data_IF_920041799667
#
_entry.id   IF_920041799667
#
_cell.length_a   1.000
_cell.length_b   1.000
_cell.length_c   1.000
_cell.angle_alpha   90.00
_cell.angle_beta   90.00
_cell.angle_gamma   90.00
#
_symmetry.space_group_name_H-M   'P 1'
#
loop_
_entity.id
_entity.type
_entity.pdbx_description
1 polymer ?
#
# COMPACT_ATOMS: atom_id res chain seq x y z
N UNK A 1 38.82 8.22 -23.52
CA UNK A 1 38.29 6.62 -23.24
C UNK A 1 37.98 6.52 -21.82
N UNK A 2 36.50 6.47 -21.38
CA UNK A 2 36.26 6.45 -20.13
C UNK A 2 35.83 5.18 -20.38
N UNK A 3 36.46 4.43 -19.10
CA UNK A 3 35.95 2.56 -18.95
C UNK A 3 34.91 3.06 -18.08
N UNK A 4 33.82 2.58 -18.87
CA UNK A 4 32.96 2.26 -17.98
C UNK A 4 33.13 0.43 -16.99
N UNK A 5 32.94 0.75 -15.82
CA UNK A 5 33.13 -0.18 -15.06
C UNK A 5 31.98 -0.64 -14.64
N UNK A 6 30.80 -1.60 -15.15
CA UNK A 6 29.71 -1.86 -14.42
C UNK A 6 29.80 -2.97 -13.11
N UNK A 7 30.55 -2.20 -12.21
CA UNK A 7 30.31 -2.88 -11.33
C UNK A 7 28.57 -3.13 -10.72
N UNK A 8 28.62 -4.82 -10.26
CA UNK A 8 26.87 -5.19 -9.52
C UNK A 8 27.12 -4.71 -8.70
N UNK A 9 25.81 -4.79 -7.97
CA UNK A 9 25.63 -4.45 -6.39
C UNK A 9 26.60 -5.30 -5.48
N UNK A 10 26.88 -6.47 -5.26
CA UNK A 10 27.83 -7.81 -4.66
C UNK A 10 28.67 -6.99 -4.53
N UNK A 11 29.89 -6.50 -6.12
CA UNK A 11 31.09 -5.99 -6.19
C UNK A 11 31.54 -4.96 -5.37
N UNK A 12 30.01 -3.97 -4.98
CA UNK A 12 30.40 -2.22 -4.85
C UNK A 12 30.28 -2.80 -3.09
N UNK A 13 30.09 -3.58 -2.33
CA UNK A 13 30.08 -3.72 -0.69
C UNK A 13 31.55 -4.37 -0.82
N UNK A 14 32.42 -5.21 -1.58
CA UNK A 14 33.62 -6.31 -1.19
C UNK A 14 34.20 -4.82 -1.70
N UNK A 15 33.97 -4.04 -3.16
CA UNK A 15 35.19 -2.76 -3.60
C UNK A 15 35.14 -1.51 -2.85
N UNK A 16 34.13 -1.17 -2.31
CA UNK A 16 34.65 0.07 -1.13
C UNK A 16 34.56 -0.22 0.49
N UNK A 17 34.27 -1.15 0.54
CA UNK A 17 33.69 -1.48 2.35
C UNK A 17 33.15 -0.48 3.07
N UNK A 18 31.78 -0.22 2.66
CA UNK A 18 30.80 0.44 2.84
C UNK A 18 29.89 -0.31 3.82
N UNK A 19 30.44 0.44 5.15
CA UNK A 19 29.50 -0.32 6.18
C UNK A 19 29.37 1.06 7.23
N UNK A 20 29.25 1.84 7.19
CA UNK A 20 29.54 3.67 8.01
C UNK A 20 28.75 4.64 6.63
N UNK A 21 27.26 4.75 6.82
CA UNK A 21 27.06 6.23 6.30
C UNK A 21 27.66 6.88 6.66
N UNK A 22 27.26 8.58 6.49
CA UNK A 22 27.50 9.64 6.73
C UNK A 22 28.28 9.48 8.66
N UNK A 23 29.23 8.35 8.81
CA UNK A 23 29.55 8.30 9.98
C UNK A 23 29.06 8.34 11.19
N UNK A 24 27.92 7.86 10.77
CA UNK A 24 26.67 7.37 11.90
C UNK A 24 26.11 6.14 11.92
N UNK A 25 25.92 5.94 10.29
CA UNK A 25 24.86 4.99 10.42
C UNK A 25 25.49 3.42 9.98
N UNK A 26 25.94 2.81 11.32
CA UNK A 26 26.69 1.58 10.43
C UNK A 26 25.74 0.02 10.09
N UNK A 27 25.80 -0.29 9.07
CA UNK A 27 25.50 -1.39 8.41
C UNK A 27 25.80 -2.97 9.29
N UNK A 28 24.63 -3.55 9.36
CA UNK A 28 25.29 -4.86 9.85
C UNK A 28 25.01 -6.09 8.95
N UNK A 29 23.78 -6.58 8.77
CA UNK A 29 22.83 -7.50 8.31
C UNK A 29 22.14 -7.39 6.92
N UNK A 30 22.50 -7.36 5.72
CA UNK A 30 21.46 -7.58 4.37
C UNK A 30 20.67 -8.17 4.44
N UNK A 31 19.09 -7.44 4.28
CA UNK A 31 17.65 -7.59 4.78
C UNK A 31 16.84 -8.54 3.69
N UNK A 32 17.55 -8.44 2.45
CA UNK A 32 16.97 -8.44 1.04
C UNK A 32 17.02 -7.51 0.01
N UNK A 33 17.72 -7.59 -1.04
CA UNK A 33 17.37 -6.66 -1.68
C UNK A 33 16.05 -7.13 -3.10
N UNK A 34 15.42 -5.66 -3.18
CA UNK A 34 14.73 -5.28 -3.82
C UNK A 34 14.88 -5.48 -5.22
N UNK A 35 14.19 -5.44 -6.35
CA UNK A 35 14.55 -5.25 -7.59
C UNK A 35 15.29 -3.58 -7.85
N UNK A 36 15.01 -2.60 -6.97
CA UNK A 36 15.59 -1.23 -7.35
C UNK A 36 16.74 -0.29 -6.14
N UNK A 37 16.27 -1.52 -5.17
CA UNK A 37 17.28 -1.23 -3.68
C UNK A 37 17.11 -2.22 -2.80
N UNK A 38 18.47 -1.93 -1.77
CA UNK A 38 19.01 -2.98 -1.14
C UNK A 38 18.88 -2.49 0.57
N UNK A 39 18.09 -3.32 1.16
CA UNK A 39 17.94 -2.61 2.74
C UNK A 39 18.66 -3.37 3.55
N UNK A 40 19.44 -2.63 4.52
CA UNK A 40 20.04 -3.55 5.76
C UNK A 40 19.30 -3.41 7.15
N UNK A 41 19.57 -4.02 8.30
CA UNK A 41 19.63 -3.76 9.49
C UNK A 41 21.28 -2.81 9.81
N UNK A 42 20.43 -1.85 10.79
CA UNK A 42 22.02 -1.64 11.31
C UNK A 42 22.18 -0.67 12.89
N UNK A 43 23.35 -0.10 12.95
CA UNK A 43 22.48 0.99 14.36
C UNK A 43 23.21 2.25 13.96
N UNK A 44 22.62 3.19 14.43
CA UNK A 44 22.97 4.31 14.62
C UNK A 44 23.93 4.65 15.50
N UNK A 45 25.04 4.67 15.10
CA UNK A 45 26.15 4.70 16.76
C UNK A 45 25.79 5.79 17.22
N UNK A 46 25.22 6.89 16.99
CA UNK A 46 24.86 8.17 18.25
C UNK A 46 23.77 8.02 19.03
N UNK A 47 22.75 7.10 18.80
CA UNK A 47 21.54 6.99 19.29
C UNK A 47 21.88 5.59 19.88
N UNK A 48 22.85 4.36 19.60
CA UNK A 48 22.69 2.81 20.16
C UNK A 48 21.58 2.35 19.65
N UNK A 49 20.21 2.81 18.98
CA UNK A 49 18.96 2.40 17.96
C UNK A 49 19.28 1.46 16.97
N UNK A 50 18.27 0.55 17.26
CA UNK A 50 18.38 -0.08 15.46
C UNK A 50 17.70 0.17 14.76
N UNK A 51 18.15 0.77 13.45
CA UNK A 51 17.99 1.33 12.44
C UNK A 51 17.51 0.02 10.92
N UNK A 52 16.70 0.75 10.24
CA UNK A 52 16.54 0.45 8.55
C UNK A 52 17.55 1.08 7.58
N UNK A 53 18.16 0.39 6.79
CA UNK A 53 19.08 1.09 5.69
C UNK A 53 18.55 0.77 4.68
N UNK A 54 17.58 2.04 4.10
CA UNK A 54 17.55 1.28 2.16
C UNK A 54 18.78 2.39 1.32
N UNK A 55 19.13 1.53 0.85
CA UNK A 55 20.44 2.00 -0.46
C UNK A 55 19.55 2.30 -1.72
N UNK A 56 19.29 2.86 -2.37
CA UNK A 56 19.32 2.66 -4.12
C UNK A 56 20.61 2.76 -4.64
N UNK A 57 21.29 1.72 -5.15
CA UNK A 57 22.95 1.72 -5.47
C UNK A 57 22.53 1.89 -7.15
N UNK A 58 23.35 3.02 -7.75
CA UNK A 58 23.36 3.31 -9.54
C UNK A 58 21.88 3.32 -9.74
N UNK A 59 20.95 4.21 -9.11
CA UNK A 59 20.01 3.99 -9.71
C UNK A 59 19.95 4.45 -11.77
N UNK A 60 18.98 3.41 -11.89
CA UNK A 60 18.97 2.70 -13.20
C UNK A 60 18.27 3.72 -14.40
N UNK A 61 17.14 4.81 -14.01
CA UNK A 61 16.68 5.66 -14.17
C UNK A 61 16.61 6.90 -13.53
N UNK A 62 16.42 8.58 -14.01
CA UNK A 62 16.28 9.06 -12.63
C UNK A 62 14.18 9.43 -11.94
N UNK A 63 13.65 7.92 -12.78
CA UNK A 63 12.01 7.97 -12.25
C UNK A 63 12.52 7.21 -11.14
N UNK A 64 14.01 6.07 -11.07
CA UNK A 64 14.00 5.51 -10.04
C UNK A 64 14.66 6.18 -8.87
N UNK A 65 15.40 7.35 -8.90
CA UNK A 65 16.17 8.06 -8.22
C UNK A 65 14.86 9.35 -7.60
N UNK A 66 14.03 9.48 -8.06
CA UNK A 66 12.75 10.61 -8.12
C UNK A 66 11.75 9.60 -6.94
N UNK A 67 11.50 8.50 -7.07
CA UNK A 67 10.56 7.33 -6.41
C UNK A 67 11.48 7.13 -4.99
N UNK A 68 12.82 7.14 -5.24
CA UNK A 68 13.35 7.15 -3.66
C UNK A 68 13.42 8.15 -2.93
N UNK A 69 13.84 9.78 -3.21
CA UNK A 69 13.80 10.89 -2.85
C UNK A 69 12.48 11.15 -2.44
N UNK A 70 11.67 10.51 -2.81
CA UNK A 70 9.83 10.67 -2.49
C UNK A 70 9.70 10.28 -1.50
N UNK A 71 10.30 9.32 -1.21
CA UNK A 71 9.73 8.20 -0.45
C UNK A 71 10.17 9.14 0.94
N UNK A 72 12.25 8.96 0.63
CA UNK A 72 11.98 10.14 2.17
C UNK A 72 11.78 11.29 2.59
N UNK A 73 10.76 12.02 1.74
CA UNK A 73 10.44 13.29 1.61
C UNK A 73 8.95 13.17 2.10
N UNK A 74 8.38 11.75 1.84
CA UNK A 74 6.96 11.60 2.64
C UNK A 74 7.24 11.29 3.74
N UNK A 75 8.31 10.50 3.95
CA UNK A 75 7.87 10.24 5.45
C UNK A 75 8.75 11.33 6.49
N UNK A 76 9.67 12.39 5.68
CA UNK A 76 9.93 13.48 6.65
C UNK A 76 8.93 14.00 7.16
N UNK A 77 7.95 14.49 6.13
CA UNK A 77 6.98 15.20 6.28
C UNK A 77 5.63 14.55 6.90
N UNK A 78 5.53 12.90 7.22
CA UNK A 78 4.43 12.32 7.96
C UNK A 78 5.31 12.00 9.96
N UNK A 79 6.44 13.12 9.57
CA UNK A 79 7.03 12.88 11.30
C UNK A 79 5.63 13.33 12.38
N UNK A 80 5.27 13.88 11.80
CA UNK A 80 4.35 14.68 13.47
C UNK A 80 3.27 14.04 13.46
N UNK A 81 2.51 13.37 12.23
CA UNK A 81 1.52 12.59 12.44
C UNK A 81 2.01 11.40 12.77
N UNK A 82 2.87 10.86 12.53
CA UNK A 82 3.82 9.32 12.62
C UNK A 82 3.83 9.58 14.32
N UNK A 83 4.40 10.85 15.47
CA UNK A 83 4.67 10.58 16.79
C UNK A 83 3.22 10.53 16.97
N UNK A 84 1.79 10.77 16.98
CA UNK A 84 0.74 10.80 17.41
C UNK A 84 -0.18 9.66 17.25
N UNK A 85 -0.12 9.25 16.08
CA UNK A 85 -0.65 7.55 15.50
C UNK A 85 0.53 7.15 14.78
N UNK A 86 1.19 6.08 14.69
CA UNK A 86 1.71 5.38 13.95
C UNK A 86 1.72 4.41 13.06
N UNK A 87 2.33 5.40 11.77
CA UNK A 87 1.11 4.37 10.61
C UNK A 87 2.29 4.08 9.37
N UNK A 88 3.53 4.64 9.39
CA UNK A 88 4.37 4.49 9.13
C UNK A 88 5.69 4.20 9.36
N UNK A 89 7.22 3.67 8.86
CA UNK A 89 8.48 4.02 9.49
C UNK A 89 8.77 4.84 9.96
N UNK A 90 9.21 5.51 10.94
CA UNK A 90 9.78 6.81 11.82
C UNK A 90 10.85 7.16 10.83
N UNK A 91 10.83 8.39 10.44
CA UNK A 91 11.97 9.06 9.38
C UNK A 91 13.28 9.24 10.60
N UNK A 92 14.94 8.53 10.06
CA UNK A 92 15.88 9.68 11.18
C UNK A 92 16.72 10.05 9.77
N UNK A 93 17.38 9.85 8.60
CA UNK A 93 17.68 10.75 7.66
C UNK A 93 17.72 10.49 6.52
N UNK A 94 18.07 11.28 5.31
CA UNK A 94 18.34 10.36 4.08
C UNK A 94 19.43 11.27 3.40
N UNK A 95 20.13 11.06 2.34
CA UNK A 95 21.06 12.04 1.73
C UNK A 95 21.54 10.79 0.35
N UNK A 96 22.71 11.06 -0.28
CA UNK A 96 23.31 10.60 -1.04
C UNK A 96 24.91 10.53 -0.99
N UNK A 97 25.50 9.47 -1.49
CA UNK A 97 26.94 9.45 -1.69
C UNK A 97 27.51 9.42 -2.75
N UNK A 98 29.06 9.66 -3.33
CA UNK A 98 29.33 9.50 -4.25
C UNK A 98 28.79 10.16 -5.41
N UNK A 99 28.30 11.49 -5.08
CA UNK A 99 28.04 12.06 -6.15
C UNK A 99 26.70 11.78 -6.90
N UNK A 100 25.52 11.45 -5.82
CA UNK A 100 24.27 10.89 -5.96
C UNK A 100 24.44 9.41 -6.71
N UNK A 101 25.56 8.83 -7.24
CA UNK A 101 25.58 7.98 -7.33
C UNK A 101 25.06 6.38 -6.56
N UNK A 102 24.56 6.79 -5.15
CA UNK A 102 24.26 6.13 -3.81
C UNK A 102 23.15 7.43 -3.30
N UNK A 103 21.56 6.56 -2.99
CA UNK A 103 20.75 7.38 -2.14
C UNK A 103 20.34 6.49 -1.38
N UNK A 104 20.32 7.00 -0.06
CA UNK A 104 20.51 6.49 0.85
C UNK A 104 19.03 7.00 2.20
N UNK A 105 18.06 6.35 2.26
CA UNK A 105 16.95 6.35 3.36
C UNK A 105 17.11 5.45 5.13
N UNK A 106 17.61 6.10 6.15
CA UNK A 106 17.11 5.57 7.19
C UNK A 106 16.54 5.73 8.24
N UNK A 107 15.53 4.89 8.44
CA UNK A 107 14.34 4.95 9.39
C UNK A 107 14.90 3.78 10.24
N UNK A 108 13.56 4.21 11.77
CA UNK A 108 13.67 2.95 12.66
C UNK A 108 13.58 1.59 12.20
N UNK A 109 13.72 0.69 12.73
CA UNK A 109 13.71 -0.71 12.65
C UNK A 109 11.63 -1.23 12.96
N UNK A 110 11.37 -1.73 12.18
CA UNK A 110 10.16 -1.95 12.69
C UNK A 110 10.62 -3.56 13.11
N UNK A 111 10.09 -4.32 14.21
CA UNK A 111 9.94 -5.07 15.04
C UNK A 111 8.68 -5.88 14.78
N UNK A 112 8.34 -6.16 13.39
CA UNK A 112 6.93 -6.60 13.04
C UNK A 112 7.37 -8.12 12.24
N UNK A 113 6.09 -8.42 11.13
CA UNK A 113 6.07 -9.69 10.30
C UNK A 113 5.89 -8.53 8.68
N UNK A 114 5.99 -9.05 7.24
CA UNK A 114 4.99 -8.57 6.47
C UNK A 114 4.17 -9.47 6.70
N UNK A 115 3.04 -8.84 5.92
CA UNK A 115 1.63 -9.32 5.42
C UNK A 115 1.79 -9.97 4.76
N UNK A 116 2.52 -10.84 3.95
CA UNK A 116 2.91 -11.55 2.95
C UNK A 116 3.46 -12.68 3.61
N UNK A 117 4.66 -12.54 4.37
CA UNK A 117 5.17 -13.64 5.15
C UNK A 117 3.89 -14.43 6.19
N UNK A 118 3.22 -13.68 6.60
CA UNK A 118 2.19 -14.36 7.69
C UNK A 118 0.93 -14.75 6.78
N UNK A 119 1.29 -14.03 5.59
CA UNK A 119 -0.58 -15.19 4.78
C UNK A 119 0.43 -16.50 4.51
N UNK A 120 1.66 -16.76 3.94
CA UNK A 120 2.59 -18.07 3.69
C UNK A 120 2.34 -18.50 5.12
N UNK A 121 2.61 -18.62 6.14
CA UNK A 121 2.98 -19.08 7.49
C UNK A 121 1.35 -19.29 8.12
N UNK A 122 0.21 -18.52 8.15
CA UNK A 122 -0.76 -18.27 9.10
C UNK A 122 -2.16 -18.61 8.29
N UNK A 123 -2.18 -18.06 6.60
CA UNK A 123 -3.23 -18.54 6.19
C UNK A 123 -4.35 -19.05 6.68
N UNK A 124 -3.64 -20.75 6.68
CA UNK A 124 -4.77 -21.59 6.88
C UNK A 124 -4.96 -21.88 8.42
N UNK A 125 -4.56 -21.26 9.78
CA UNK A 125 -4.49 -21.06 10.87
C UNK A 125 -5.25 -20.39 11.31
N UNK A 126 -5.56 -19.06 10.80
CA UNK A 126 -6.52 -17.78 11.00
C UNK A 126 -7.70 -18.30 11.06
N UNK A 127 -8.49 -17.60 11.46
CA UNK A 127 -10.01 -17.90 11.66
C UNK A 127 -10.07 -16.56 10.41
N UNK A 128 -11.55 -16.87 9.74
CA UNK A 128 -12.13 -15.66 8.62
C UNK A 128 -12.00 -14.23 9.26
N UNK A 129 -12.38 -14.52 10.65
CA UNK A 129 -12.60 -13.35 11.78
C UNK A 129 -11.34 -12.45 11.60
N UNK A 130 -10.57 -13.41 11.88
CA UNK A 130 -8.85 -12.90 11.89
C UNK A 130 -7.88 -12.06 10.98
N UNK A 131 -8.58 -12.83 9.86
CA UNK A 131 -8.24 -12.22 8.50
C UNK A 131 -8.76 -11.13 7.92
N UNK A 132 -10.00 -10.76 8.13
CA UNK A 132 -11.15 -9.81 8.45
C UNK A 132 -10.49 -8.47 9.23
N UNK A 133 -10.07 -9.03 10.32
CA UNK A 133 -9.52 -8.00 11.44
C UNK A 133 -8.45 -7.22 11.03
N UNK A 134 -7.77 -8.12 10.19
CA UNK A 134 -6.20 -7.50 9.90
C UNK A 134 -6.43 -6.77 8.23
N UNK A 135 -7.70 -6.96 7.56
CA UNK A 135 -8.03 -6.34 6.85
C UNK A 135 -8.65 -5.10 7.04
N UNK A 136 -9.71 -4.83 8.09
CA UNK A 136 -9.83 -3.61 8.91
C UNK A 136 -9.05 -2.80 9.75
N UNK A 137 -7.84 -3.28 9.69
CA UNK A 137 -6.44 -2.83 10.35
C UNK A 137 -5.72 -2.02 8.89
N UNK A 138 -5.44 -3.05 8.12
CA UNK A 138 -4.63 -2.74 6.81
C UNK A 138 -5.67 -0.67 6.11
N UNK A 139 -7.22 -1.29 6.19
CA UNK A 139 -7.97 -0.34 5.63
C UNK A 139 -8.14 0.73 6.25
N UNK A 140 -7.92 0.70 7.71
CA UNK A 140 -7.92 2.10 8.87
C UNK A 140 -6.23 2.79 8.56
N UNK A 141 -5.07 1.80 7.93
CA UNK A 141 -4.18 3.03 7.74
C UNK A 141 -4.00 3.18 6.69
N UNK A 142 -4.29 2.87 5.78
CA UNK A 142 -4.45 3.59 4.02
C UNK A 142 -5.55 4.62 4.44
N UNK A 143 -6.34 4.70 4.87
CA UNK A 143 -7.34 5.95 5.26
C UNK A 143 -7.04 6.92 5.96
N UNK A 144 -5.96 6.64 6.61
CA UNK A 144 -5.08 7.66 7.68
C UNK A 144 -4.53 8.80 6.34
N UNK A 145 -4.20 8.20 5.11
CA UNK A 145 -3.25 9.01 4.23
C UNK A 145 -4.09 9.42 3.47
N UNK A 146 -5.50 8.64 3.10
CA UNK A 146 -6.04 8.56 1.78
C UNK A 146 -7.12 9.60 1.36
N UNK A 147 -6.76 10.36 2.44
CA UNK A 147 -7.63 12.06 2.11
C UNK A 147 -6.48 12.73 1.04
N UNK A 148 -5.76 12.39 1.43
CA UNK A 148 -4.80 13.71 0.87
C UNK A 148 -3.86 13.31 0.00
N UNK A 149 -2.95 12.25 0.05
CA UNK A 149 -2.37 11.22 -0.23
C UNK A 149 -2.35 9.34 -0.58
N UNK A 150 -2.05 9.27 -1.68
CA UNK A 150 -2.15 7.67 -2.39
C UNK A 150 -0.85 7.15 -2.30
N UNK A 151 -0.71 5.92 -2.06
CA UNK A 151 0.14 5.16 -1.87
C UNK A 151 0.85 4.34 -3.31
N UNK A 152 -0.58 3.77 -4.14
CA UNK A 152 -0.21 3.86 -5.49
C UNK A 152 0.69 2.26 -5.75
N UNK A 153 0.93 2.23 -4.17
CA UNK A 153 2.24 0.64 -4.38
C UNK A 153 1.16 -0.47 -3.34
N UNK A 154 0.22 -0.52 -2.92
CA UNK A 154 -0.57 -1.46 -1.68
C UNK A 154 -0.53 -2.97 -2.10
N UNK A 155 0.10 -3.17 -1.64
CA UNK A 155 -0.04 -4.94 -1.45
C UNK A 155 1.00 -5.44 -0.30
N UNK A 156 0.65 -6.98 0.08
CA UNK A 156 0.86 -7.57 1.40
C UNK A 156 2.38 -7.45 1.29
N UNK A 157 3.39 -7.58 0.75
CA UNK A 157 5.12 -6.80 0.94
C UNK A 157 5.29 -5.85 0.98
N UNK A 158 4.21 -4.79 1.19
CA UNK A 158 4.16 -3.49 1.73
C UNK A 158 3.79 -3.04 2.89
N UNK A 159 3.37 -4.43 3.66
CA UNK A 159 2.30 -3.91 4.90
C UNK A 159 3.10 -5.10 6.01
N UNK A 160 3.36 -4.16 6.98
CA UNK A 160 3.98 -5.00 8.59
C UNK A 160 2.97 -5.04 9.11
N UNK A 161 2.61 -6.03 10.05
CA UNK A 161 2.29 -6.42 11.05
C UNK A 161 3.19 -6.88 12.13
N UNK A 162 2.41 -5.76 13.58
CA UNK A 162 3.05 -5.87 14.85
C UNK A 162 1.97 -6.35 15.59
N UNK A 163 2.74 -7.64 16.23
CA UNK A 163 1.77 -8.18 17.12
C UNK A 163 1.09 -7.03 18.51
N UNK A 164 -0.32 -6.86 18.75
CA UNK A 164 -1.07 -6.12 19.58
C UNK A 164 -1.57 -7.54 20.58
N UNK A 165 -2.61 -7.23 21.77
CA UNK A 165 -2.96 -8.01 22.38
C UNK A 165 -4.11 -8.75 21.63
N UNK A 166 -5.16 -9.29 22.15
CA UNK A 166 -6.46 -9.76 21.45
C UNK A 166 -7.66 -8.49 21.74
N UNK A 167 -8.19 -8.42 20.30
CA UNK A 167 -9.30 -7.83 20.09
C UNK A 167 -10.43 -7.93 21.02
N UNK A 168 -10.60 -7.02 21.78
CA UNK A 168 -11.65 -7.09 22.73
C UNK A 168 -13.14 -7.26 22.35
N UNK A 169 -13.42 -7.12 21.07
CA UNK A 169 -14.71 -7.14 20.25
C UNK A 169 -15.05 -8.51 19.38
N UNK A 170 -13.49 -9.13 19.15
CA UNK A 170 -13.96 -10.29 17.68
C UNK A 170 -13.21 -11.22 18.61
N UNK A 171 -12.31 -10.94 19.90
CA UNK A 171 -11.81 -12.28 20.96
C UNK A 171 -10.62 -13.11 19.95
N UNK A 172 -9.93 -12.31 18.98
CA UNK A 172 -8.58 -12.80 18.25
C UNK A 172 -7.78 -11.99 17.86
N UNK A 173 -6.45 -12.79 17.52
CA UNK A 173 -5.37 -11.15 17.68
C UNK A 173 -5.31 -10.43 16.77
N UNK A 174 -4.91 -9.13 17.41
CA UNK A 174 -4.86 -7.88 16.93
C UNK A 174 -3.65 -7.56 16.13
N UNK A 175 -3.57 -6.59 15.30
CA UNK A 175 -2.22 -6.00 14.80
C UNK A 175 -2.11 -4.51 14.48
N UNK A 176 -1.35 -4.27 15.26
CA UNK A 176 -1.14 -2.32 14.86
C UNK A 176 -0.15 -3.17 13.01
N UNK A 177 -0.70 -2.22 12.29
CA UNK A 177 0.05 -1.67 11.31
C UNK A 177 0.46 -0.72 10.35
N UNK A 178 1.79 -1.43 9.85
CA UNK A 178 2.30 0.10 9.49
C UNK A 178 2.60 -0.67 8.10
N UNK A 179 2.39 0.68 7.12
CA UNK A 179 2.55 1.01 5.39
C UNK A 179 4.00 1.19 4.97
N UNK A 180 4.72 0.29 4.78
CA UNK A 180 6.24 0.71 3.92
C UNK A 180 5.81 1.28 2.54
N UNK A 181 7.21 1.86 1.90
CA UNK A 181 7.46 2.11 0.63
C UNK A 181 6.49 3.09 0.12
N UNK A 182 6.95 3.48 0.46
CA UNK A 182 6.09 5.29 -0.02
C UNK A 182 6.89 5.66 -1.44
N UNK A 183 7.45 4.75 -1.94
CA UNK A 183 8.54 5.37 -3.45
C UNK A 183 6.94 6.41 -3.97
N UNK A 184 5.96 5.34 -4.54
CA UNK A 184 5.16 6.15 -5.96
C UNK A 184 4.18 6.68 -5.19
N UNK A 185 4.07 7.41 -3.76
CA UNK A 185 2.95 8.11 -2.80
C UNK A 185 3.05 9.67 -3.94
N UNK A 186 1.58 10.22 -4.12
CA UNK A 186 1.39 11.37 -4.63
C UNK A 186 0.78 11.95 -3.37
N UNK A 187 0.58 13.11 -3.27
CA UNK A 187 -0.14 14.23 -2.29
C UNK A 187 -0.84 14.95 -3.32
N UNK A 188 -1.97 15.27 -2.87
CA UNK A 188 -2.88 16.08 -3.16
C UNK A 188 -3.12 17.14 -3.22
N UNK A 189 -1.92 17.67 -1.96
CA UNK A 189 -1.86 19.11 -1.42
C UNK A 189 -1.25 19.78 -1.79
N UNK A 190 0.23 18.39 -2.19
CA UNK A 190 1.35 19.60 -3.44
C UNK A 190 0.59 20.05 -4.55
N UNK A 191 -0.24 19.54 -5.76
CA UNK A 191 -0.64 19.95 -6.72
C UNK A 191 -1.68 21.02 -6.48
N UNK A 192 -1.76 21.49 -5.09
CA UNK A 192 -2.24 22.91 -4.90
C UNK A 192 -1.61 23.99 -4.32
N UNK A 193 -0.33 23.86 -3.83
CA UNK A 193 0.07 24.64 -3.35
C UNK A 193 1.90 25.09 -3.31
N UNK A 194 2.58 23.81 -3.84
CA UNK A 194 4.41 24.04 -4.73
C UNK A 194 4.15 23.73 -5.80
N UNK A 195 4.68 25.09 -6.88
CA UNK A 195 5.58 24.29 -7.86
C UNK A 195 6.39 22.69 -7.60
N UNK A 196 5.50 21.80 -8.47
CA UNK A 196 6.00 20.60 -8.17
C UNK A 196 6.98 20.76 -8.35
N UNK A 197 7.66 19.84 -7.13
CA UNK A 197 9.29 19.25 -6.90
C UNK A 197 9.64 18.29 -8.66
N UNK A 198 10.50 18.67 -8.94
CA UNK A 198 11.17 17.93 -10.16
C UNK A 198 10.95 16.66 -10.31
N UNK A 199 10.89 16.05 -8.78
CA UNK A 199 10.84 14.72 -8.99
C UNK A 199 9.44 14.19 -8.37
N UNK A 200 8.25 14.91 -8.07
CA UNK A 200 6.83 14.36 -8.62
C UNK A 200 6.36 14.69 -10.02
N UNK A 201 6.88 15.60 -10.55
CA UNK A 201 6.53 16.04 -11.82
C UNK A 201 7.04 14.31 -12.85
N UNK A 202 8.72 13.86 -12.62
CA UNK A 202 9.38 12.91 -13.18
C UNK A 202 8.45 11.75 -12.98
N UNK A 203 7.58 11.48 -11.07
CA UNK A 203 6.83 10.37 -10.73
C UNK A 203 5.99 10.01 -11.91
N UNK A 204 4.95 11.78 -11.97
CA UNK A 204 3.68 11.37 -12.63
C UNK A 204 4.00 11.24 -14.21
N UNK A 205 5.03 11.74 -14.66
CA UNK A 205 5.03 11.12 -16.16
C UNK A 205 5.63 10.45 -16.57
N UNK A 206 6.26 9.47 -15.59
CA UNK A 206 6.68 8.13 -15.50
C UNK A 206 5.60 7.04 -15.46
N UNK A 207 4.75 7.04 -14.93
CA UNK A 207 3.75 6.54 -14.11
C UNK A 207 2.99 5.55 -15.33
N UNK A 208 3.11 3.96 -15.71
CA UNK A 208 2.81 3.75 -16.72
C UNK A 208 3.41 3.23 -17.68
N UNK A 209 4.73 4.35 -17.86
CA UNK A 209 6.10 4.04 -18.55
C UNK A 209 6.92 2.67 -17.97
N UNK A 210 7.16 2.94 -16.98
CA UNK A 210 8.00 1.56 -15.93
C UNK A 210 7.19 1.25 -15.04
N UNK A 211 6.45 0.10 -15.32
CA UNK A 211 6.54 -0.89 -14.22
C UNK A 211 7.10 -1.70 -13.61
N UNK A 212 7.85 -1.21 -12.65
CA UNK A 212 8.50 -1.47 -11.97
C UNK A 212 7.80 -2.60 -10.51
N UNK A 213 6.62 -1.94 -10.24
CA UNK A 213 5.46 -2.54 -9.01
C UNK A 213 5.13 -4.20 -9.93
N UNK A 214 4.51 -4.80 -9.06
CA UNK A 214 3.76 -6.25 -9.43
C UNK A 214 2.66 -5.92 -10.07
N UNK A 215 2.87 -5.88 -11.34
CA UNK A 215 1.29 -5.53 -12.16
C UNK A 215 -0.02 -5.80 -11.53
N UNK A 216 0.09 -7.05 -11.03
CA UNK A 216 -1.20 -7.69 -10.48
C UNK A 216 -1.89 -6.90 -9.22
N UNK A 217 -1.02 -6.12 -8.77
CA UNK A 217 -2.07 -4.96 -7.84
C UNK A 217 -2.68 -3.70 -8.37
N UNK A 218 -2.01 -3.48 -10.02
CA UNK A 218 -2.42 -1.88 -10.86
C UNK A 218 -3.68 -1.96 -11.87
N UNK A 219 -4.20 -1.10 -10.98
CA UNK A 219 -5.93 -0.66 -11.08
C UNK A 219 -6.06 -0.77 -13.37
N UNK A 220 -6.76 -0.99 -13.72
CA UNK A 220 -7.25 -0.86 -15.20
C UNK A 220 -6.48 0.36 -15.38
N UNK A 221 -7.03 1.85 -14.78
CA UNK A 221 -6.46 2.73 -15.19
C UNK A 221 -5.05 3.16 -15.42
N UNK A 222 -4.05 2.70 -14.40
CA UNK A 222 -2.65 2.70 -15.07
C UNK A 222 -2.28 2.57 -16.69
N UNK A 223 -3.24 1.38 -17.48
CA UNK A 223 -3.00 1.12 -19.27
C UNK A 223 -3.78 2.22 -19.92
N UNK A 224 -5.13 2.84 -19.06
CA UNK A 224 -6.07 4.04 -19.82
C UNK A 224 -5.11 5.49 -20.21
N UNK A 225 -5.88 6.33 -20.68
CA UNK A 225 -5.32 7.57 -20.66
C UNK A 225 -5.28 8.13 -19.78
N UNK A 226 -4.03 9.01 -19.51
CA UNK A 226 -3.21 9.29 -18.43
C UNK A 226 -3.94 10.34 -17.62
N UNK A 227 -4.97 11.41 -18.26
CA UNK A 227 -5.11 12.57 -18.27
C UNK A 227 -6.50 12.06 -17.11
N UNK A 228 -7.18 10.88 -17.12
CA UNK A 228 -8.01 9.89 -16.73
C UNK A 228 -7.74 9.70 -14.83
N UNK A 229 -6.25 9.09 -14.86
CA UNK A 229 -5.60 8.26 -13.74
C UNK A 229 -5.12 9.80 -12.73
N UNK A 230 -5.03 10.82 -12.83
CA UNK A 230 -4.55 12.00 -12.06
C UNK A 230 -5.88 12.75 -11.52
N UNK A 231 -6.99 12.37 -11.96
CA UNK A 231 -8.32 12.96 -11.11
C UNK A 231 -8.48 11.97 -10.38
N UNK A 232 -8.60 11.18 -9.86
CA UNK A 232 -9.37 10.27 -9.11
C UNK A 232 -8.06 9.25 -7.94
N UNK A 233 -7.40 10.18 -7.60
CA UNK A 233 -6.27 9.52 -7.23
C UNK A 233 -6.25 8.32 -5.58
N UNK A 234 -7.62 8.86 -4.92
CA UNK A 234 -8.08 8.35 -3.45
C UNK A 234 -8.72 6.98 -3.90
N UNK A 235 -9.16 6.76 -4.96
CA UNK A 235 -9.66 5.19 -5.23
C UNK A 235 -8.65 4.33 -5.76
N UNK A 236 -7.54 4.64 -6.80
CA UNK A 236 -6.42 3.81 -7.01
C UNK A 236 -6.03 2.87 -6.08
N UNK A 237 -6.09 3.33 -5.27
CA UNK A 237 -5.46 2.46 -3.56
C UNK A 237 -6.84 1.69 -3.19
N UNK A 238 -8.10 2.01 -3.56
CA UNK A 238 -9.41 0.68 -3.39
C UNK A 238 -9.08 -0.31 -4.36
N UNK A 239 -8.93 0.15 -5.31
CA UNK A 239 -8.90 -1.29 -6.09
C UNK A 239 -7.71 -2.15 -5.19
N UNK A 240 -6.39 -1.94 -4.49
CA UNK A 240 -5.28 -2.86 -4.33
C UNK A 240 -5.84 -2.97 -2.76
N UNK A 241 -6.74 -2.14 -2.31
CA UNK A 241 -7.88 -3.39 -1.00
C UNK A 241 -8.58 -3.85 -1.29
N UNK A 242 -8.96 -3.53 -2.70
CA UNK A 242 -9.86 -4.96 -3.18
C UNK A 242 -9.20 -6.15 -3.02
N UNK A 243 -7.73 -6.44 -4.25
CA UNK A 243 -7.28 -7.43 -4.30
C UNK A 243 -6.70 -8.00 -2.91
N UNK A 244 -6.50 -7.05 -1.87
CA UNK A 244 -5.55 -7.46 -0.54
C UNK A 244 -7.06 -8.33 0.36
N UNK A 245 -8.47 -7.97 -0.04
CA UNK A 245 -9.33 -8.33 0.66
C UNK A 245 -9.40 -9.09 0.38
N UNK A 246 -9.59 -10.14 -1.23
CA UNK A 246 -10.27 -11.12 -1.63
C UNK A 246 -8.51 -11.90 -1.30
N UNK A 247 -7.39 -11.91 -0.86
CA UNK A 247 -6.10 -12.81 -0.75
C UNK A 247 -6.65 -12.99 0.92
N UNK A 248 -6.83 -11.84 1.50
CA UNK A 248 -7.01 -12.51 3.21
C UNK A 248 -8.14 -13.45 3.05
N UNK A 249 -9.72 -13.60 2.28
CA UNK A 249 -10.44 -14.14 2.14
C UNK A 249 -10.17 -15.90 1.99
N UNK A 250 -9.34 -15.59 0.57
CA UNK A 250 -9.41 -16.75 -0.11
C UNK A 250 -8.37 -17.89 0.10
N UNK A 251 -6.82 -16.85 0.32
CA UNK A 251 -5.55 -17.05 0.51
C UNK A 251 -5.41 -17.49 -1.57
N UNK A 252 -5.41 -16.74 -2.40
CA UNK A 252 -5.60 -16.40 -3.44
C UNK A 252 -5.23 -15.21 -4.17
N UNK A 253 -3.98 -14.84 -4.89
CA UNK A 253 -4.32 -13.91 -5.84
C UNK A 253 -5.85 -14.07 -6.65
N UNK A 254 -6.65 -12.94 -6.98
CA UNK A 254 -7.43 -12.90 -7.72
C UNK A 254 -7.48 -13.09 -9.20
N UNK A 255 -6.16 -12.29 -9.23
CA UNK A 255 -5.75 -12.31 -10.59
C UNK A 255 -4.34 -13.48 -10.62
N UNK A 256 -3.61 -13.98 -11.73
CA UNK A 256 -2.39 -15.00 -11.86
C UNK A 256 -2.08 -14.12 -13.52
N UNK A 257 -0.98 -13.59 -13.66
CA UNK A 257 -0.71 -13.36 -15.12
C UNK A 257 1.39 -13.37 -15.05
N UNK A 258 1.13 -13.96 -16.25
CA UNK A 258 2.94 -14.73 -16.42
C UNK A 258 3.49 -12.95 -16.68
N UNK A 259 2.82 -12.81 -17.56
CA UNK A 259 3.69 -11.23 -18.06
C UNK A 259 2.41 -10.38 -18.47
N UNK A 260 3.04 -8.80 -18.77
CA UNK A 260 2.12 -7.60 -18.86
C UNK A 260 1.55 -7.92 -19.92
N UNK A 261 1.26 -8.19 -20.92
CA UNK A 261 0.62 -8.75 -22.32
C UNK A 261 -0.52 -10.07 -21.80
N UNK A 262 -0.70 -10.59 -21.29
CA UNK A 262 -1.82 -11.60 -20.72
C UNK A 262 -2.45 -10.72 -19.30
N UNK A 263 -1.79 -9.49 -18.50
CA UNK A 263 -2.46 -8.54 -17.85
C UNK A 263 -3.34 -7.51 -18.37
N UNK A 264 -2.62 -6.62 -19.68
CA UNK A 264 -3.47 -6.11 -20.16
C UNK A 264 -4.31 -6.34 -21.41
N UNK A 265 -4.28 -7.72 -21.84
CA UNK A 265 -5.38 -8.67 -22.47
C UNK A 265 -6.50 -9.16 -21.51
N UNK A 266 -6.42 -9.68 -20.44
CA UNK A 266 -7.21 -9.34 -19.74
C UNK A 266 -7.97 -8.12 -18.69
N UNK A 267 -7.55 -7.00 -18.82
CA UNK A 267 -8.35 -5.89 -18.93
C UNK A 267 -9.09 -5.72 -19.54
N UNK A 268 -9.08 -6.14 -20.54
CA UNK A 268 -10.62 -5.70 -21.74
C UNK A 268 -11.86 -6.35 -21.14
N UNK A 269 -11.78 -7.79 -20.66
CA UNK A 269 -13.00 -8.24 -20.10
C UNK A 269 -12.63 -8.51 -18.34
N UNK A 270 -12.33 -8.02 -17.49
CA UNK A 270 -11.58 -8.07 -16.20
C UNK A 270 -13.14 -7.99 -15.27
N UNK A 271 -14.34 -7.10 -15.89
CA UNK A 271 -15.40 -7.61 -15.19
C UNK A 271 -15.74 -8.39 -15.09
N UNK A 272 -16.22 -9.68 -16.03
CA UNK A 272 -16.23 -10.97 -16.32
C UNK A 272 -15.53 -12.07 -15.27
N UNK A 273 -14.22 -11.62 -14.88
CA UNK A 273 -13.53 -12.14 -14.61
C UNK A 273 -13.96 -11.79 -13.03
N UNK A 274 -13.54 -10.91 -12.44
CA UNK A 274 -14.01 -10.56 -11.19
C UNK A 274 -15.47 -11.13 -10.99
N UNK A 275 -16.36 -10.88 -11.52
CA UNK A 275 -17.80 -12.01 -11.05
C UNK A 275 -17.68 -12.99 -11.10
N UNK A 276 -17.01 -13.65 -12.22
CA UNK A 276 -16.63 -14.92 -11.53
C UNK A 276 -15.88 -15.47 -10.38
N UNK A 277 -14.82 -14.82 -10.55
CA UNK A 277 -13.95 -15.01 -8.79
C UNK A 277 -14.73 -14.47 -7.80
N UNK A 278 -15.31 -13.48 -7.44
CA UNK A 278 -16.35 -13.19 -6.07
C UNK A 278 -17.24 -13.79 -5.78
N UNK A 279 -18.06 -14.67 -6.62
CA UNK A 279 -18.80 -15.06 -6.75
C UNK A 279 -18.90 -16.71 -6.04
N UNK A 280 -17.32 -16.48 -6.32
CA UNK A 280 -16.66 -18.51 -5.73
C UNK A 280 -16.11 -17.71 -3.98
N UNK A 281 -16.23 -16.80 -3.85
CA UNK A 281 -16.10 -16.89 -1.78
C UNK A 281 -16.93 -17.66 -0.98
N UNK A 282 -18.16 -17.83 -1.72
CA UNK A 282 -19.09 -18.36 -0.89
C UNK A 282 -18.52 -19.85 0.04
N UNK A 283 -17.56 -20.19 -0.33
CA UNK A 283 -17.12 -21.31 0.29
C UNK A 283 -15.97 -20.57 1.63
N UNK A 284 -15.56 -19.58 1.06
CA UNK A 284 -14.85 -19.30 2.18
C UNK A 284 -15.12 -18.38 3.57
N UNK A 285 -16.23 -17.96 2.99
CA UNK A 285 -17.26 -16.71 3.73
C UNK A 285 -18.49 -16.75 4.38
N UNK A 286 -19.16 -18.20 3.89
CA UNK A 286 -20.37 -18.68 4.53
C UNK A 286 -21.38 -17.47 4.34
N UNK A 287 -22.29 -17.18 5.81
CA UNK A 287 -22.99 -16.32 6.33
C UNK A 287 -22.70 -14.63 5.32
N UNK A 288 -21.29 -14.51 5.67
CA UNK A 288 -20.70 -13.37 5.76
C UNK A 288 -20.57 -12.84 3.82
N UNK A 289 -20.95 -13.98 3.03
CA UNK A 289 -20.30 -13.85 1.54
C UNK A 289 -21.05 -12.92 1.09
N UNK A 290 -22.71 -12.48 0.83
CA UNK A 290 -23.51 -11.39 -0.09
C UNK A 290 -22.38 -10.71 0.76
N UNK A 291 -22.32 -10.08 1.57
CA UNK A 291 -21.85 -8.61 1.96
C UNK A 291 -20.23 -8.18 1.67
N UNK A 292 -19.20 -9.46 1.74
CA UNK A 292 -18.00 -9.86 1.22
C UNK A 292 -18.12 -9.69 -0.27
N UNK A 293 -19.03 -10.20 -0.99
CA UNK A 293 -19.04 -10.18 -2.44
C UNK A 293 -19.54 -8.44 -3.04
N UNK A 294 -20.57 -8.16 -2.44
CA UNK A 294 -20.63 -6.65 -2.53
C UNK A 294 -19.57 -6.00 -2.39
N UNK A 295 -18.65 -5.58 -1.03
CA UNK A 295 -17.90 -5.00 -0.58
C UNK A 295 -16.44 -5.10 -1.75
N UNK A 296 -16.48 -6.83 -2.29
CA UNK A 296 -15.08 -6.71 -3.52
C UNK A 296 -15.55 -6.50 -4.80
N UNK A 297 -16.61 -6.24 -4.96
CA UNK A 297 -17.68 -5.73 -6.19
C UNK A 297 -17.10 -3.85 -6.19
N UNK A 298 -17.63 -3.52 -5.34
CA UNK A 298 -17.60 -2.13 -5.05
C UNK A 298 -16.13 -1.68 -4.89
N UNK A 299 -15.29 -2.58 -4.45
CA UNK A 299 -13.93 -1.76 -4.61
C UNK A 299 -13.32 -2.30 -5.89
N UNK A 300 -13.37 -3.04 -6.28
CA UNK A 300 -13.24 -3.74 -8.09
C UNK A 300 -13.62 -3.44 -9.47
N UNK A 301 -14.09 -2.30 -8.88
CA UNK A 301 -14.96 -1.63 -10.04
C UNK A 301 -14.13 -1.02 -11.18
N UNK A 302 -14.19 -1.56 -12.27
CA UNK A 302 -12.99 -0.90 -13.70
C UNK A 302 -12.84 0.64 -13.66
N UNK A 303 -14.08 1.36 -13.84
CA UNK A 303 -14.48 2.59 -13.91
C UNK A 303 -13.98 3.56 -12.37
N UNK A 304 -12.41 4.14 -11.62
CA UNK A 304 -12.08 4.77 -10.74
C UNK A 304 -13.22 5.20 -10.13
N UNK A 305 -13.94 6.09 -10.92
CA UNK A 305 -15.64 7.04 -10.02
C UNK A 305 -16.16 6.31 -9.75
N UNK A 306 -16.38 5.36 -9.72
CA UNK A 306 -17.41 4.49 -9.23
C UNK A 306 -17.42 3.12 -8.25
N UNK A 307 -15.55 3.78 -7.89
CA UNK A 307 -15.16 2.44 -6.45
C UNK A 307 -15.72 2.66 -5.48
N UNK A 308 -15.94 2.37 -4.82
CA UNK A 308 -16.24 2.65 -3.15
C UNK A 308 -14.81 3.11 -2.31
N UNK A 309 -15.17 3.96 -1.52
CA UNK A 309 -13.99 4.74 -0.65
C UNK A 309 -13.53 3.80 -0.23
N UNK A 310 -12.55 3.49 0.78
CA UNK A 310 -11.65 2.94 1.10
C UNK A 310 -12.37 3.07 3.05
N UNK A 311 -12.69 4.19 3.40
CA UNK A 311 -13.04 4.69 4.43
C UNK A 311 -14.57 3.93 4.63
N UNK A 312 -15.59 4.03 3.42
CA UNK A 312 -16.66 3.07 3.80
C UNK A 312 -16.68 1.77 4.01
N UNK A 313 -15.65 1.32 2.76
CA UNK A 313 -15.23 -0.32 2.98
C UNK A 313 -14.77 -0.70 4.04
N UNK A 314 -13.86 0.39 4.68
CA UNK A 314 -13.48 -0.24 6.43
C UNK A 314 -14.59 0.11 7.53
N UNK A 315 -15.45 0.57 7.31
CA UNK A 315 -16.69 1.04 8.07
C UNK A 315 -17.81 -0.50 7.84
N UNK A 316 -18.02 -0.87 6.48
CA UNK A 316 -18.46 -1.76 6.47
C UNK A 316 -17.76 -3.25 6.67
N UNK A 317 -16.70 -3.42 6.85
CA UNK A 317 -15.95 -4.45 7.43
C UNK A 317 -15.62 -4.62 8.96
N UNK A 318 -16.15 -3.39 9.52
CA UNK A 318 -16.31 -3.39 11.00
C UNK A 318 -17.92 -3.97 11.85
N UNK A 319 -18.77 -3.41 10.84
CA UNK A 319 -19.79 -3.94 10.92
C UNK A 319 -20.24 -5.77 10.83
N UNK A 320 -19.47 -6.44 9.86
CA UNK A 320 -18.97 -7.30 9.43
C UNK A 320 -18.39 -8.19 10.48
N UNK A 321 -17.39 -7.71 11.44
CA UNK A 321 -16.91 -8.01 12.39
C UNK A 321 -17.70 -8.14 14.05
N UNK A 322 -18.36 -6.76 14.35
CA UNK A 322 -18.81 -6.67 15.27
C UNK A 322 -20.43 -7.19 15.22
N UNK A 323 -20.87 -7.98 13.95
CA UNK A 323 -22.20 -8.61 13.30
C UNK A 323 -23.40 -7.64 13.94
N UNK A 324 -22.65 -6.79 14.27
CA UNK A 324 -23.84 -5.17 14.17
C UNK A 324 -24.63 -4.83 12.46
N UNK A 325 -25.92 -5.54 12.58
CA UNK A 325 -26.20 -5.03 11.29
C UNK A 325 -27.63 -4.60 11.55
N UNK A 326 -27.92 -3.56 11.88
CA UNK A 326 -28.82 -2.87 12.01
C UNK A 326 -29.54 -1.90 10.71
N UNK A 327 -30.80 -2.30 10.30
CA UNK A 327 -30.81 -1.62 9.14
C UNK A 327 -30.87 -0.29 8.89
N UNK A 328 -31.03 0.39 10.27
CA UNK A 328 -31.78 2.07 10.38
C UNK A 328 -30.45 3.14 10.37
N UNK A 329 -29.22 2.39 10.18
CA UNK A 329 -28.27 2.96 10.63
C UNK A 329 -28.11 4.04 9.38
N UNK A 330 -28.27 5.60 9.15
CA UNK A 330 -28.29 6.24 8.49
C UNK A 330 -27.46 6.30 7.44
N UNK A 331 -27.58 6.88 5.92
CA UNK A 331 -26.98 7.07 4.77
C UNK A 331 -26.53 5.58 4.25
N UNK A 332 -25.46 6.03 3.35
CA UNK A 332 -24.90 5.36 2.30
C UNK A 332 -24.45 3.48 2.91
N UNK A 333 -24.04 3.51 4.19
CA UNK A 333 -23.70 2.09 4.18
C UNK A 333 -24.86 1.12 4.70
N UNK A 334 -26.42 1.98 4.92
CA UNK A 334 -27.32 1.15 5.43
C UNK A 334 -28.03 0.92 3.54
N UNK A 335 -27.61 1.65 2.72
CA UNK A 335 -28.38 1.07 1.34
C UNK A 335 -27.06 -0.04 0.98
N UNK A 336 -26.19 0.17 0.96
CA UNK A 336 -25.10 -0.95 0.72
C UNK A 336 -25.76 -1.69 1.55
N UNK A 337 -25.64 -2.16 2.95
CA UNK A 337 -26.36 -3.01 3.72
C UNK A 337 -27.49 -4.06 3.04
N UNK A 338 -28.54 -3.00 2.69
CA UNK A 338 -29.57 -3.76 2.16
C UNK A 338 -29.62 -4.44 0.70
N UNK A 339 -28.75 -3.58 -0.02
CA UNK A 339 -28.47 -4.42 -1.52
C UNK A 339 -27.02 -4.19 -1.95
N UNK A 340 -26.50 -4.92 -1.20
CA UNK A 340 -25.07 -4.78 -1.45
C UNK A 340 -24.45 -5.06 -3.00
N UNK A 341 -25.36 -6.17 -3.51
CA UNK A 341 -24.79 -6.17 -5.59
C UNK A 341 -25.55 -5.09 -5.94
N UNK A 342 -26.38 -4.68 -5.55
CA UNK A 342 -27.52 -3.79 -6.81
C UNK A 342 -27.14 -2.15 -6.07
N UNK A 343 -26.24 -1.66 -5.20
CA UNK A 343 -25.92 -0.90 -4.72
C UNK A 343 -25.27 0.39 -5.68
N UNK A 344 -26.19 0.75 -6.83
CA UNK A 344 -25.62 1.67 -7.57
C UNK A 344 -26.04 2.92 -7.27
N UNK A 345 -25.10 3.88 -7.30
CA UNK A 345 -25.22 5.09 -6.92
C UNK A 345 -24.11 5.66 -5.49
N UNK A 346 -23.33 6.51 -6.34
CA UNK A 346 -22.66 6.99 -4.98
C UNK A 346 -22.04 8.17 -5.77
N UNK A 347 -23.31 9.21 -5.41
CA UNK A 347 -22.90 10.63 -5.17
C UNK A 347 -21.78 11.08 -4.55
N UNK A 348 -20.87 10.58 -4.33
CA UNK A 348 -19.51 10.63 -3.64
C UNK A 348 -19.32 12.10 -3.25
N UNK A 349 -20.02 13.23 -3.86
CA UNK A 349 -19.73 14.37 -3.81
C UNK A 349 -20.68 14.74 -1.99
N UNK A 350 -21.35 13.97 -1.44
CA UNK A 350 -22.44 13.94 -0.57
C UNK A 350 -21.20 13.78 0.80
N UNK A 351 -20.15 12.98 0.39
CA UNK A 351 -19.27 12.19 1.27
C UNK A 351 -18.21 13.21 1.87
N UNK A 352 -17.83 14.11 0.63
CA UNK A 352 -16.81 15.11 1.03
C UNK A 352 -17.67 16.29 1.91
N UNK A 353 -18.68 16.61 1.82
CA UNK A 353 -19.56 17.34 2.98
C UNK A 353 -20.34 16.32 4.37
N UNK A 354 -19.72 15.13 4.27
CA UNK A 354 -20.70 14.99 5.70
C UNK A 354 -19.76 14.80 6.77
N UNK A 355 -20.00 15.37 7.83
CA UNK A 355 -19.86 16.01 9.27
C UNK A 355 -19.12 14.72 9.83
N UNK A 356 -20.00 13.25 9.83
CA UNK A 356 -19.45 12.07 10.28
C UNK A 356 -18.31 11.71 9.77
N UNK A 357 -17.77 12.02 8.61
CA UNK A 357 -16.54 11.29 7.81
C UNK A 357 -15.69 12.28 8.67
N UNK A 358 -15.64 13.10 9.45
CA UNK A 358 -14.44 13.61 10.04
C UNK A 358 -14.34 13.48 11.55
N UNK A 359 -15.16 12.13 11.96
CA UNK A 359 -14.74 11.90 13.56
C UNK A 359 -14.09 10.42 13.95
N UNK A 360 -13.96 9.93 12.95
CA UNK A 360 -13.11 8.43 13.07
C UNK A 360 -12.00 8.50 12.40
#
# INVERSE_FOLDING_TARGET
>A
MTIEISVNKEDFFDLTGLRLIDNRFRLLEEVSGGKSSTGFFGIDELTGKSIFVKLSIFPRSELEAARFRNEARFLKEQEWANSIIKKTPSYISHGELFQGKILYLVTEKIEGQLLSDWLIKNFYKASLTERLLIAYRVFGAAEHFGQFTTHHDLHPGNIMLLDEDVDLHTDVPDYKVIILDWGQSHSKLEASYAEESDDIAIIHNGMGREITASFYNLPPETFMDRNRAGSEYNKYDSWAMGLLLYKLITGNNLFNFDNIGQFAEAMRHIEMDIEYQVKNIDKYAEKKSLILQGLLYHLLVKEPRERMFIQIARHVLWLILVEEFEPDDVGMVARFLRDPLGFKEVNWKYFESDPLARIY
#
